data_IF_479218085899
#
_entry.id   IF_479218085899
#
_cell.length_a   1.000
_cell.length_b   1.000
_cell.length_c   1.000
_cell.angle_alpha   90.00
_cell.angle_beta   90.00
_cell.angle_gamma   90.00
#
_symmetry.space_group_name_H-M   'P 1'
#
loop_
_entity.id
_entity.type
_entity.pdbx_description
1 polymer ?
#
# COMPACT_ATOMS: atom_id res chain seq x y z
N UNK A 1 -2.27 -13.74 21.62
CA UNK A 1 -4.16 -14.41 21.74
C UNK A 1 -3.81 -15.81 21.16
N UNK A 2 -3.10 -17.01 21.60
CA UNK A 2 -2.83 -18.15 20.54
C UNK A 2 -4.55 -18.52 20.65
N UNK A 3 -5.15 -18.81 19.26
CA UNK A 3 -6.31 -19.21 19.97
C UNK A 3 -6.42 -20.84 19.80
N UNK A 4 -7.34 -21.05 20.62
CA UNK A 4 -8.01 -22.07 21.31
C UNK A 4 -8.67 -22.49 19.96
N UNK A 5 -8.72 -22.57 19.13
CA UNK A 5 -8.91 -23.04 17.53
C UNK A 5 -8.30 -24.62 17.42
N UNK A 6 -7.78 -24.81 17.72
CA UNK A 6 -6.48 -26.17 17.50
C UNK A 6 -7.12 -27.16 18.12
N UNK A 7 -7.83 -27.67 19.33
CA UNK A 7 -7.78 -28.39 20.32
C UNK A 7 -8.59 -29.64 19.30
N UNK A 8 -9.53 -29.43 18.33
CA UNK A 8 -10.56 -30.71 18.22
C UNK A 8 -9.93 -30.59 16.53
N UNK A 9 -8.67 -30.34 15.52
CA UNK A 9 -8.15 -30.93 14.71
C UNK A 9 -7.29 -31.46 14.43
N UNK A 10 -7.21 -32.54 13.39
CA UNK A 10 -5.62 -33.43 13.16
C UNK A 10 -4.77 -32.73 12.87
N UNK A 11 -3.89 -33.40 13.05
CA UNK A 11 -2.65 -32.96 13.15
C UNK A 11 -2.16 -31.88 11.48
N UNK A 12 -2.84 -32.58 10.51
CA UNK A 12 -2.47 -32.08 9.17
C UNK A 12 -3.18 -30.77 9.54
N UNK A 13 -4.43 -30.98 9.41
CA UNK A 13 -5.14 -28.93 9.39
C UNK A 13 -4.63 -28.56 10.16
N UNK A 14 -4.09 -28.67 11.40
CA UNK A 14 -3.34 -27.79 12.39
C UNK A 14 -1.78 -27.21 11.72
N UNK A 15 -1.29 -28.34 11.01
CA UNK A 15 0.12 -27.98 10.39
C UNK A 15 -0.16 -26.99 8.96
N UNK A 16 -1.11 -27.12 8.80
CA UNK A 16 -1.39 -26.52 7.55
C UNK A 16 -1.84 -24.88 7.98
N UNK A 17 -2.99 -24.99 9.43
CA UNK A 17 -2.81 -23.33 9.57
C UNK A 17 -2.28 -22.99 9.85
N UNK A 18 -0.70 -23.50 10.78
CA UNK A 18 0.42 -22.57 11.60
C UNK A 18 1.05 -22.16 10.17
N UNK A 19 1.19 -22.97 9.11
CA UNK A 19 2.00 -22.85 7.71
C UNK A 19 1.19 -21.98 6.90
N UNK A 20 0.37 -21.48 7.04
CA UNK A 20 -0.65 -20.49 5.86
C UNK A 20 -0.41 -18.96 7.41
N UNK A 21 -0.38 -19.42 8.52
CA UNK A 21 -0.01 -18.39 9.38
C UNK A 21 1.25 -17.77 9.24
N UNK A 22 1.91 -18.60 9.02
CA UNK A 22 3.65 -18.13 8.57
C UNK A 22 3.77 -17.63 7.70
N UNK A 23 3.18 -18.21 6.52
CA UNK A 23 3.37 -17.23 5.55
C UNK A 23 2.49 -15.81 5.70
N UNK A 24 1.76 -15.53 5.85
CA UNK A 24 0.90 -14.71 6.26
C UNK A 24 1.53 -13.80 6.86
N UNK A 25 2.34 -14.23 7.71
CA UNK A 25 3.38 -13.24 8.69
C UNK A 25 4.31 -13.02 8.31
N UNK A 26 5.30 -13.64 6.94
CA UNK A 26 6.05 -13.06 6.80
C UNK A 26 6.18 -12.24 4.77
N UNK A 27 4.59 -12.52 4.91
CA UNK A 27 4.18 -11.72 3.74
C UNK A 27 4.14 -10.19 4.68
N UNK A 28 3.54 -9.81 5.64
CA UNK A 28 3.09 -9.19 6.14
C UNK A 28 4.52 -8.10 6.47
N UNK A 29 5.66 -8.93 7.19
CA UNK A 29 6.54 -8.15 7.67
C UNK A 29 7.48 -7.89 6.19
N UNK A 30 7.75 -8.38 4.84
CA UNK A 30 7.90 -7.70 3.31
C UNK A 30 7.02 -6.53 3.42
N UNK A 31 6.10 -6.82 3.27
CA UNK A 31 5.16 -5.22 2.98
C UNK A 31 5.81 -4.11 4.21
N UNK A 32 5.56 -4.23 5.88
CA UNK A 32 6.44 -2.97 6.63
C UNK A 32 7.79 -3.10 5.89
N UNK A 33 8.93 -3.54 5.87
CA UNK A 33 10.27 -3.09 5.24
C UNK A 33 9.91 -2.51 4.26
N UNK A 34 9.30 -2.71 3.58
CA UNK A 34 8.84 -2.15 2.14
C UNK A 34 8.41 -0.29 2.13
N UNK A 35 6.98 0.05 2.89
CA UNK A 35 6.16 0.52 3.39
C UNK A 35 7.66 1.76 4.39
N UNK A 36 8.23 0.75 5.19
CA UNK A 36 9.39 1.79 5.89
C UNK A 36 10.22 2.69 5.50
N UNK A 37 10.86 1.90 4.71
CA UNK A 37 12.00 2.15 3.16
C UNK A 37 11.53 3.04 2.69
N UNK A 38 10.22 3.23 2.05
CA UNK A 38 9.27 4.26 0.96
C UNK A 38 8.91 5.77 1.78
N UNK A 39 9.05 5.90 2.81
CA UNK A 39 9.26 6.66 3.81
C UNK A 39 8.16 7.82 3.44
N UNK A 40 7.20 7.55 3.66
CA UNK A 40 5.74 8.36 3.40
C UNK A 40 5.44 9.26 3.94
N UNK A 41 5.08 10.46 3.92
CA UNK A 41 4.44 11.74 4.71
C UNK A 41 3.28 11.16 5.77
N UNK A 42 2.66 10.19 5.36
CA UNK A 42 1.34 9.91 5.80
C UNK A 42 1.23 8.72 5.99
N UNK A 43 0.73 7.94 7.06
CA UNK A 43 0.72 6.37 7.07
C UNK A 43 -1.22 6.89 6.37
N UNK A 44 -1.60 6.32 5.11
CA UNK A 44 -2.82 6.33 4.51
C UNK A 44 -2.73 4.25 3.74
N UNK A 45 -3.96 4.59 4.33
CA UNK A 45 -4.56 2.93 3.37
C UNK A 45 -5.79 3.42 3.49
N UNK A 46 -6.16 2.54 1.49
CA UNK A 46 -7.55 3.02 0.93
C UNK A 46 -8.51 2.53 1.43
N UNK A 47 -8.56 1.96 2.57
CA UNK A 47 -9.82 1.43 3.54
C UNK A 47 -9.97 2.46 4.33
N UNK A 48 -9.45 3.45 4.64
CA UNK A 48 -9.57 4.29 5.39
C UNK A 48 -9.79 5.83 4.22
N UNK A 49 -10.08 5.63 3.15
CA UNK A 49 -10.39 6.82 1.92
C UNK A 49 -11.92 7.12 2.32
N UNK A 50 -12.70 7.96 2.52
CA UNK A 50 -13.60 8.66 2.49
C UNK A 50 -14.06 8.98 1.52
N UNK A 51 -15.69 8.57 0.85
CA UNK A 51 -15.86 8.83 -0.66
C UNK A 51 -17.29 9.03 -0.27
N UNK A 52 -17.48 10.49 0.63
CA UNK A 52 -18.62 11.19 0.97
C UNK A 52 -19.14 11.74 -0.70
N UNK A 53 -20.04 11.87 -1.23
CA UNK A 53 -20.21 12.68 -2.04
C UNK A 53 -19.88 14.11 -2.80
N UNK A 54 -19.25 14.60 -1.33
CA UNK A 54 -18.45 16.02 -1.82
C UNK A 54 -16.88 15.87 -2.39
N UNK A 55 -16.76 14.59 -2.56
CA UNK A 55 -14.84 14.43 -2.98
C UNK A 55 -15.08 14.13 -4.99
N UNK A 56 -16.21 13.48 -5.21
CA UNK A 56 -16.19 13.28 -6.49
C UNK A 56 -15.09 11.83 -6.78
N UNK A 57 -14.95 11.48 -5.66
CA UNK A 57 -14.29 10.18 -6.14
C UNK A 57 -14.72 8.78 -6.55
N UNK A 58 -14.23 8.52 -7.94
CA UNK A 58 -15.09 7.26 -8.28
C UNK A 58 -14.38 5.74 -7.77
N UNK A 59 -15.28 5.08 -7.03
CA UNK A 59 -15.20 4.02 -5.87
C UNK A 59 -14.77 2.77 -7.09
N UNK A 60 -14.97 2.60 -8.25
CA UNK A 60 -14.72 1.53 -9.33
C UNK A 60 -13.34 1.78 -9.58
N UNK A 61 -13.10 3.07 -9.92
CA UNK A 61 -11.71 3.65 -10.32
C UNK A 61 -11.06 3.16 -9.56
N UNK A 62 -11.02 3.99 -8.02
CA UNK A 62 -10.14 3.52 -6.96
C UNK A 62 -10.03 1.92 -6.76
N UNK A 63 -11.03 0.97 -6.60
CA UNK A 63 -10.95 -0.78 -6.87
C UNK A 63 -10.20 -0.97 -7.79
N UNK A 64 -9.87 -0.45 -8.91
CA UNK A 64 -9.40 -0.80 -10.37
C UNK A 64 -7.69 -0.46 -10.04
N UNK A 65 -7.89 0.70 -9.44
CA UNK A 65 -6.30 0.90 -9.07
C UNK A 65 -5.78 0.20 -7.80
N UNK A 66 -6.41 -0.25 -6.59
CA UNK A 66 -6.17 -1.14 -5.70
C UNK A 66 -5.79 -2.02 -6.59
N UNK A 67 -6.06 -2.79 -7.48
CA UNK A 67 -5.60 -4.34 -8.27
C UNK A 67 -3.87 -4.09 -8.65
N UNK A 68 -3.73 -3.27 -8.98
CA UNK A 68 -2.33 -2.58 -9.27
C UNK A 68 -2.05 -2.78 -10.76
N UNK A 69 -3.11 -3.07 -11.54
CA UNK A 69 -2.52 -3.42 -12.82
C UNK A 69 -1.54 -2.33 -14.00
N UNK A 70 -2.17 -1.05 -13.16
CA UNK A 70 -1.10 -0.12 -13.66
C UNK A 70 0.39 0.17 -13.50
N UNK A 71 0.32 -0.76 -12.32
CA UNK A 71 2.14 -1.13 -12.06
C UNK A 71 2.73 -1.73 -13.37
N UNK A 72 2.16 -3.22 -13.32
CA UNK A 72 2.60 -3.81 -14.37
C UNK A 72 2.29 -3.33 -15.40
N UNK A 73 1.65 -2.35 -15.98
CA UNK A 73 0.93 -1.91 -17.36
C UNK A 73 2.20 -0.51 -17.68
N UNK A 74 3.13 -0.11 -16.75
CA UNK A 74 3.87 1.16 -16.25
C UNK A 74 3.18 2.37 -16.32
N UNK A 75 1.88 2.46 -16.20
CA UNK A 75 0.88 3.56 -16.13
C UNK A 75 1.15 5.09 -14.98
N UNK A 76 1.04 5.56 -15.46
CA UNK A 76 0.76 6.94 -14.95
C UNK A 76 -0.18 7.32 -14.47
N UNK A 77 -0.39 7.76 -12.84
CA UNK A 77 -1.59 7.79 -12.12
C UNK A 77 -1.53 9.64 -12.16
N UNK A 78 -2.34 10.88 -12.59
CA UNK A 78 -2.46 12.38 -12.15
C UNK A 78 -3.72 12.46 -11.29
N UNK A 79 -2.96 12.82 -10.00
CA UNK A 79 -4.24 13.11 -8.77
C UNK A 79 -4.33 14.99 -9.11
N UNK A 80 -5.40 15.26 -9.76
CA UNK A 80 -6.16 16.90 -9.70
C UNK A 80 -6.94 17.02 -8.67
N UNK A 81 -7.18 18.35 -8.61
CA UNK A 81 -8.26 18.74 -7.41
C UNK A 81 -7.63 20.08 -6.73
N UNK A 82 -8.08 20.61 -5.87
CA UNK A 82 -8.31 21.53 -5.24
C UNK A 82 -7.53 21.37 -3.78
N UNK A 83 -6.40 22.35 -3.50
CA UNK A 83 -5.54 22.35 -1.63
C UNK A 83 -6.46 21.51 -1.07
N UNK A 84 -6.19 20.50 -0.05
CA UNK A 84 -6.68 20.07 0.82
C UNK A 84 -8.05 18.84 0.48
N UNK A 85 -8.13 18.33 -0.96
CA UNK A 85 -8.91 17.45 -1.01
C UNK A 85 -8.28 16.25 -0.82
N UNK A 86 -7.14 15.76 -0.10
CA UNK A 86 -6.56 14.75 0.17
C UNK A 86 -5.88 13.85 -1.21
N UNK A 87 -5.90 14.82 -1.41
CA UNK A 87 -4.49 13.88 -3.06
C UNK A 87 -3.34 13.35 -2.36
N UNK A 88 -2.82 14.30 -1.52
CA UNK A 88 -1.13 13.59 -0.94
C UNK A 88 -1.88 12.01 0.01
N UNK A 89 -2.62 12.25 0.80
CA UNK A 89 -3.30 11.01 1.36
C UNK A 89 -3.51 9.90 0.34
N UNK A 90 -3.95 9.96 -0.82
CA UNK A 90 -4.49 8.83 -1.91
C UNK A 90 -3.68 8.58 -2.09
N UNK A 91 -2.58 9.51 -2.46
CA UNK A 91 -0.91 8.91 -3.29
C UNK A 91 -0.27 7.93 -2.61
N UNK A 92 -0.19 7.82 -1.18
CA UNK A 92 0.49 7.91 -0.21
C UNK A 92 -0.31 6.25 0.05
N UNK A 93 -1.60 6.54 -0.40
CA UNK A 93 -2.25 5.10 0.18
C UNK A 93 -2.36 3.93 -0.58
N UNK A 94 -2.41 4.59 -2.21
CA UNK A 94 -1.99 3.67 -3.32
C UNK A 94 -0.40 3.11 -3.16
N UNK A 95 0.33 4.08 -2.47
CA UNK A 95 1.68 3.65 -2.79
C UNK A 95 2.17 2.49 -1.33
N UNK A 96 1.47 2.88 -0.61
CA UNK A 96 1.50 1.92 0.72
C UNK A 96 0.58 0.49 0.19
N UNK A 97 -0.24 -0.10 -0.92
CA UNK A 97 -1.31 -0.87 -1.22
C UNK A 97 0.11 -1.47 -2.12
N UNK A 98 0.65 -0.79 -2.94
CA UNK A 98 1.66 -0.86 -3.87
C UNK A 98 2.83 -1.72 -3.11
N UNK A 99 3.30 -1.09 -1.78
CA UNK A 99 4.23 -2.04 -0.93
C UNK A 99 3.53 -3.21 -0.84
N UNK A 100 2.36 -3.41 -0.16
CA UNK A 100 1.41 -4.59 0.00
C UNK A 100 1.29 -5.68 -0.97
N UNK A 101 1.50 -5.57 -2.29
CA UNK A 101 1.33 -6.19 -3.18
C UNK A 101 3.43 -6.47 -3.76
N UNK A 102 4.13 -6.28 -2.89
CA UNK A 102 5.09 -6.50 -3.23
C UNK A 102 6.79 -5.46 -3.39
N UNK A 103 5.93 -4.39 -4.08
CA UNK A 103 6.95 -3.35 -5.55
C UNK A 103 7.32 -2.83 -4.33
N UNK A 104 8.82 -2.28 -4.85
CA UNK A 104 9.51 -1.02 -4.30
C UNK A 104 8.80 0.49 -4.52
N UNK A 105 8.72 0.87 -3.58
CA UNK A 105 8.12 2.31 -3.57
C UNK A 105 8.68 3.60 -3.56
N UNK A 106 8.88 4.47 -3.83
CA UNK A 106 9.33 5.78 -3.62
C UNK A 106 8.86 6.93 -3.69
N UNK A 107 9.17 8.11 -2.24
CA UNK A 107 8.17 8.76 -2.01
C UNK A 107 9.01 10.07 -2.28
N UNK A 108 8.56 10.98 -3.08
CA UNK A 108 9.27 12.01 -2.44
C UNK A 108 8.56 13.74 -3.23
N UNK A 109 8.96 14.40 -2.63
CA UNK A 109 8.31 16.20 -3.02
C UNK A 109 9.42 16.45 -4.01
N UNK A 110 9.12 17.08 -5.16
CA UNK A 110 9.32 17.54 -6.37
C UNK A 110 10.59 18.48 -6.27
N UNK A 111 10.48 19.54 -5.15
CA UNK A 111 11.47 20.14 -4.82
C UNK A 111 12.74 18.97 -4.28
N UNK A 112 12.40 17.89 -3.74
CA UNK A 112 13.51 17.45 -3.02
C UNK A 112 14.32 17.07 -4.02
N UNK A 113 12.94 16.09 -4.78
CA UNK A 113 14.02 15.45 -5.92
C UNK A 113 14.93 15.97 -6.59
N UNK A 114 14.01 17.54 -7.32
CA UNK A 114 15.00 17.97 -7.68
C UNK A 114 16.17 18.63 -7.51
N UNK A 115 16.54 19.15 -6.24
CA UNK A 115 17.99 19.10 -5.74
C UNK A 115 18.63 18.17 -5.45
N UNK A 116 18.38 16.72 -5.58
CA UNK A 116 19.11 14.86 -5.53
C UNK A 116 19.61 15.45 -6.84
N UNK A 117 18.18 15.35 -8.09
CA UNK A 117 19.26 14.86 -9.56
C UNK A 117 19.93 15.79 -9.85
N UNK A 118 19.97 16.86 -9.85
CA UNK A 118 21.02 18.48 -9.99
C UNK A 118 22.22 17.86 -8.72
N UNK A 119 22.31 17.40 -7.90
CA UNK A 119 23.31 17.40 -7.19
C UNK A 119 24.26 16.16 -7.29
N UNK A 120 23.89 15.50 -8.49
CA UNK A 120 24.63 14.02 -8.24
C UNK A 120 24.33 13.23 -7.68
N UNK A 121 23.78 13.03 -6.52
CA UNK A 121 23.63 11.76 -5.75
C UNK A 121 22.28 11.30 -6.12
N UNK A 122 22.22 10.39 -7.14
CA UNK A 122 21.63 9.29 -7.39
C UNK A 122 21.83 8.06 -6.62
#
# INVERSE_FOLDING_TARGET
MLNRAHTGLGFEERLSLLTAEELTCRENRKAERLIKHARFRLNAELSKLDYRNNRGLDRALIRSLSQGNWLTLKQNILLTGATGSGKTFLACALGHNACRQGYKVYYYRLKALMEQCISGAC
#
